data_IF_814123245844
#
_entry.id   IF_814123245844
#
_cell.length_a   1.000
_cell.length_b   1.000
_cell.length_c   1.000
_cell.angle_alpha   90.00
_cell.angle_beta   90.00
_cell.angle_gamma   90.00
#
_symmetry.space_group_name_H-M   'P 1'
#
loop_
_entity.id
_entity.type
_entity.pdbx_description
1 polymer ?
#
# COMPACT_ATOMS: atom_id res chain seq x y z
N UNK A 1 4.58 -2.68 14.40
CA UNK A 1 5.56 -1.70 14.10
C UNK A 1 6.76 -2.39 13.24
N UNK A 2 7.65 -3.40 14.41
CA UNK A 2 8.61 -4.88 13.15
C UNK A 2 7.55 -5.37 12.89
N UNK A 3 6.84 -6.05 12.53
CA UNK A 3 5.42 -6.58 11.41
C UNK A 3 5.50 -5.13 9.76
N UNK A 4 5.63 -4.16 9.71
CA UNK A 4 5.11 -3.46 8.93
C UNK A 4 6.63 -3.41 8.02
N UNK A 5 7.62 -3.46 8.71
CA UNK A 5 9.31 -4.02 8.26
C UNK A 5 9.25 -5.27 7.75
N UNK A 6 9.10 -6.17 8.24
CA UNK A 6 8.97 -7.42 7.75
C UNK A 6 8.57 -7.52 6.64
N UNK A 7 6.91 -6.64 6.18
CA UNK A 7 6.05 -6.78 5.53
C UNK A 7 6.81 -5.76 4.56
N UNK A 8 7.72 -5.06 4.60
CA UNK A 8 8.28 -3.46 3.46
C UNK A 8 9.33 -4.75 2.94
N UNK A 9 9.64 -5.92 3.22
CA UNK A 9 10.70 -6.73 3.23
C UNK A 9 10.38 -7.84 1.89
N UNK A 10 9.35 -8.55 2.37
CA UNK A 10 8.79 -9.48 1.20
C UNK A 10 8.09 -8.59 0.17
N UNK A 11 7.45 -7.98 0.47
CA UNK A 11 6.64 -6.98 -1.06
C UNK A 11 7.93 -6.06 -1.42
N UNK A 12 9.04 -5.51 -1.11
CA UNK A 12 9.94 -4.88 -1.90
C UNK A 12 10.88 -5.19 -3.21
N UNK A 13 10.53 -4.52 -3.85
CA UNK A 13 11.14 -5.25 -5.79
C UNK A 13 11.92 -3.43 -6.08
N UNK A 14 13.46 -4.26 -6.36
CA UNK A 14 14.03 -2.77 -7.08
C UNK A 14 15.08 -3.88 -8.59
N UNK A 15 14.59 -3.16 -9.24
CA UNK A 15 15.06 -3.93 -10.23
C UNK A 15 14.91 -3.00 -11.75
N UNK A 16 16.07 -2.71 -12.50
CA UNK A 16 16.25 -2.33 -13.65
C UNK A 16 15.19 -2.95 -14.95
N UNK A 17 14.93 -1.74 -15.47
CA UNK A 17 13.99 -2.32 -17.34
C UNK A 17 14.67 -3.65 -17.43
N UNK A 18 13.87 -4.48 -17.90
CA UNK A 18 14.98 -5.52 -19.32
C UNK A 18 15.44 -4.84 -20.27
N UNK A 19 16.68 -5.45 -20.60
CA UNK A 19 18.08 -4.49 -21.51
C UNK A 19 18.43 -3.81 -20.52
N UNK A 20 18.39 -3.32 -19.78
CA UNK A 20 18.79 -2.14 -19.40
C UNK A 20 19.80 -2.26 -17.69
N UNK A 21 21.16 -2.22 -17.74
CA UNK A 21 21.88 -1.93 -16.56
C UNK A 21 21.79 -1.14 -15.47
N UNK A 22 21.55 0.18 -16.18
CA UNK A 22 21.45 1.60 -15.30
C UNK A 22 19.96 2.11 -16.47
N UNK A 23 19.00 2.86 -15.59
CA UNK A 23 17.74 3.44 -16.15
C UNK A 23 18.34 5.02 -15.39
N UNK A 24 17.30 5.92 -16.76
CA UNK A 24 17.25 7.23 -16.56
C UNK A 24 16.40 7.65 -15.31
N UNK A 25 15.26 6.81 -15.31
CA UNK A 25 14.48 6.96 -14.28
C UNK A 25 14.17 5.52 -13.32
N UNK A 26 13.78 5.62 -11.77
CA UNK A 26 13.04 4.74 -11.40
C UNK A 26 11.55 5.01 -11.39
N UNK A 27 10.57 4.31 -11.14
CA UNK A 27 9.34 4.70 -10.92
C UNK A 27 9.07 3.89 -9.52
N UNK A 28 8.45 4.77 -8.50
CA UNK A 28 8.38 4.20 -7.48
C UNK A 28 6.64 4.98 -6.41
N UNK A 29 5.47 4.23 -7.09
CA UNK A 29 4.31 3.90 -7.23
C UNK A 29 3.99 4.20 -5.33
N UNK A 30 4.76 4.01 -4.54
CA UNK A 30 4.69 4.34 -3.04
C UNK A 30 3.90 2.93 -2.28
N UNK A 31 3.88 2.78 -1.15
CA UNK A 31 3.10 1.66 -0.70
C UNK A 31 1.81 1.46 -0.79
N UNK A 32 0.99 2.66 -0.99
CA UNK A 32 -0.83 2.57 -0.86
C UNK A 32 -1.25 2.41 -2.14
N UNK A 33 -0.64 3.00 -3.47
CA UNK A 33 -0.78 2.45 -4.33
C UNK A 33 -0.56 0.74 -5.12
N UNK A 34 0.29 0.25 -4.67
CA UNK A 34 0.39 -1.26 -4.56
C UNK A 34 -0.16 -1.86 -3.77
N UNK A 35 -0.74 -1.26 -2.76
CA UNK A 35 -2.18 -2.08 -1.50
C UNK A 35 -3.38 -1.97 -2.34
N UNK A 36 -3.67 -0.88 -2.92
CA UNK A 36 -5.15 -0.47 -2.83
C UNK A 36 -5.70 -0.88 -4.69
N UNK A 37 -4.33 -0.27 -5.74
CA UNK A 37 -4.54 -0.26 -7.01
C UNK A 37 -3.51 -0.80 -7.53
N UNK A 38 -3.08 -2.26 -6.93
CA UNK A 38 -2.15 -2.96 -7.90
C UNK A 38 -2.16 -2.98 -9.64
N UNK A 39 -3.11 -2.63 -10.23
CA UNK A 39 -3.52 -2.75 -11.06
C UNK A 39 -3.20 -1.38 -11.83
N UNK A 40 -3.70 -0.23 -11.04
CA UNK A 40 -3.26 0.94 -11.54
C UNK A 40 -1.47 1.44 -11.84
N UNK A 41 -1.02 0.63 -11.03
CA UNK A 41 0.76 0.63 -10.75
C UNK A 41 1.36 -0.01 -12.04
N UNK A 42 0.55 -1.34 -12.46
CA UNK A 42 0.97 -2.26 -13.35
C UNK A 42 1.20 -1.35 -14.44
N UNK A 43 0.00 -1.22 -14.79
CA UNK A 43 -0.22 0.23 -16.21
C UNK A 43 0.51 1.02 -16.08
N UNK A 44 0.77 1.47 -14.83
CA UNK A 44 1.67 2.76 -14.66
C UNK A 44 3.13 2.49 -15.52
N UNK A 45 3.56 1.54 -14.91
CA UNK A 45 4.65 1.47 -14.85
C UNK A 45 5.31 0.60 -16.49
N UNK A 46 4.11 -0.32 -17.08
CA UNK A 46 3.97 -0.52 -18.42
C UNK A 46 4.11 0.86 -19.43
N UNK A 47 3.45 1.60 -19.19
CA UNK A 47 3.10 3.25 -20.05
C UNK A 47 4.34 3.59 -20.13
N UNK A 48 5.31 3.96 -19.03
CA UNK A 48 6.20 4.63 -18.48
C UNK A 48 7.74 3.98 -19.63
N UNK A 49 7.28 2.58 -19.36
CA UNK A 49 8.23 1.83 -19.96
C UNK A 49 8.47 2.04 -21.42
N UNK A 50 7.38 1.94 -22.12
CA UNK A 50 7.10 2.35 -23.27
C UNK A 50 7.31 3.43 -24.10
N UNK A 51 6.97 4.74 -23.28
CA UNK A 51 6.79 5.84 -23.78
C UNK A 51 8.33 6.59 -23.37
N UNK A 52 8.80 6.60 -22.41
CA UNK A 52 9.94 6.74 -21.90
C UNK A 52 11.88 6.53 -22.11
N UNK A 53 12.48 7.19 -23.33
CA UNK A 53 13.78 7.36 -23.32
C UNK A 53 14.83 6.97 -21.41
N UNK A 54 15.60 5.76 -21.95
CA UNK A 54 16.53 5.91 -21.59
C UNK A 54 16.38 4.70 -19.84
N UNK A 55 15.35 4.14 -20.15
CA UNK A 55 14.97 3.03 -19.15
C UNK A 55 14.34 3.58 -17.94
N UNK A 56 13.16 2.73 -17.64
CA UNK A 56 12.55 3.17 -16.12
C UNK A 56 12.67 1.74 -15.36
N UNK A 57 13.64 1.88 -14.14
CA UNK A 57 13.21 1.12 -13.11
C UNK A 57 12.42 1.23 -12.35
N UNK A 58 12.04 -0.56 -12.00
CA UNK A 58 10.33 -0.30 -10.97
C UNK A 58 11.37 -0.54 -9.23
N UNK A 59 11.06 0.80 -8.71
CA UNK A 59 11.13 0.28 -7.26
C UNK A 59 9.52 0.33 -6.20
N UNK A 60 9.34 -1.34 -5.78
CA UNK A 60 8.50 -1.32 -5.05
C UNK A 60 8.88 -1.21 -3.54
N UNK A 61 8.09 -0.18 -2.21
CA UNK A 61 8.70 -0.56 -1.23
C UNK A 61 8.32 0.88 -0.09
N UNK A 62 8.58 1.37 0.53
CA UNK A 62 8.48 2.62 1.24
C UNK A 62 9.26 3.18 1.33
N UNK A 63 8.77 4.84 1.32
CA UNK A 63 9.74 5.81 1.58
C UNK A 63 9.80 6.51 3.20
N UNK A 64 9.92 5.45 3.87
CA UNK A 64 9.73 5.65 5.48
C UNK A 64 8.97 6.87 6.29
N UNK A 65 8.11 7.59 5.38
CA UNK A 65 7.54 8.60 6.05
C UNK A 65 6.58 8.26 7.20
N UNK A 66 6.08 7.15 7.29
CA UNK A 66 5.44 6.03 8.61
C UNK A 66 6.11 5.83 9.77
N UNK A 67 7.50 5.89 9.20
CA UNK A 67 8.81 5.56 10.05
C UNK A 67 9.04 7.14 11.17
N UNK A 68 9.15 7.89 10.04
CA UNK A 68 8.95 9.41 11.03
C UNK A 68 8.02 9.85 11.34
N UNK A 69 7.06 9.47 10.87
CA UNK A 69 5.52 10.29 11.60
C UNK A 69 5.52 9.62 13.30
N UNK A 70 5.86 8.12 13.55
CA UNK A 70 5.71 7.35 14.45
C UNK A 70 7.08 7.72 15.10
N UNK A 71 7.87 8.75 15.29
CA UNK A 71 9.18 9.15 15.92
C UNK A 71 10.30 8.07 15.83
N UNK A 72 10.27 7.44 14.65
CA UNK A 72 11.47 6.16 15.06
C UNK A 72 12.26 6.55 13.93
N UNK A 73 13.14 7.55 13.89
CA UNK A 73 14.61 8.46 13.62
C UNK A 73 15.21 7.48 12.92
N UNK A 74 15.84 6.70 14.05
CA UNK A 74 16.94 5.35 13.37
C UNK A 74 16.23 4.40 12.61
N UNK A 75 14.84 4.23 12.16
CA UNK A 75 14.63 3.31 10.87
C UNK A 75 14.13 3.72 9.91
N UNK A 76 13.61 5.39 10.39
CA UNK A 76 13.53 6.35 9.12
C UNK A 76 15.64 6.27 8.05
N UNK A 77 16.23 6.42 8.64
CA UNK A 77 17.72 6.36 8.57
C UNK A 77 18.06 5.11 7.96
N UNK A 78 17.63 3.77 8.40
CA UNK A 78 17.98 2.52 8.00
C UNK A 78 17.21 2.21 6.38
N UNK A 79 15.93 2.81 6.73
CA UNK A 79 15.10 2.99 5.01
C UNK A 79 15.70 3.80 4.10
N UNK A 80 16.73 5.04 4.71
CA UNK A 80 17.04 6.20 3.63
C UNK A 80 18.29 5.34 3.18
N UNK A 81 19.17 4.83 4.25
CA UNK A 81 20.31 4.02 3.69
C UNK A 81 19.69 2.89 2.77
N UNK A 82 19.10 2.06 2.88
CA UNK A 82 18.67 0.73 1.83
C UNK A 82 18.33 1.70 0.45
N UNK A 83 17.63 2.67 0.21
CA UNK A 83 17.28 3.30 -0.40
C UNK A 83 17.93 3.89 -0.97
N UNK A 84 18.82 4.79 -0.49
CA UNK A 84 20.36 5.13 -1.53
C UNK A 84 21.24 4.09 -1.87
N UNK A 85 21.25 2.84 -1.23
CA UNK A 85 22.12 1.65 -2.02
C UNK A 85 21.54 1.00 -3.04
N UNK A 86 20.26 0.56 -3.03
CA UNK A 86 19.15 0.21 -4.47
C UNK A 86 19.72 1.27 -5.69
N UNK A 87 19.09 2.60 -5.13
CA UNK A 87 19.56 3.96 -6.35
C UNK A 87 20.61 3.85 -6.63
N UNK A 88 22.01 3.72 -5.71
CA UNK A 88 23.15 3.62 -6.83
C UNK A 88 23.17 2.58 -7.32
N UNK A 89 22.78 1.28 -7.03
CA UNK A 89 22.93 0.21 -8.18
C UNK A 89 22.41 0.46 -9.79
N UNK A 90 21.35 1.46 -9.54
CA UNK A 90 20.52 1.48 -10.96
C UNK A 90 20.51 2.77 -11.61
N UNK A 91 22.62 3.29 -11.02
CA UNK A 91 23.14 4.54 -11.83
C UNK A 91 21.94 6.07 -11.15
N UNK A 92 21.92 6.27 -10.01
CA UNK A 92 21.21 7.36 -9.24
C UNK A 92 20.19 7.64 -10.48
N UNK A 93 18.93 7.15 -10.75
CA UNK A 93 18.03 7.71 -11.77
C UNK A 93 16.97 8.55 -10.94
N UNK A 94 16.36 9.71 -11.96
CA UNK A 94 15.23 10.38 -11.34
C UNK A 94 14.66 9.58 -10.74
N UNK A 95 13.97 9.76 -9.67
CA UNK A 95 12.37 9.04 -9.21
C UNK A 95 11.40 9.63 -9.49
N UNK A 96 10.03 8.79 -10.35
CA UNK A 96 8.66 9.35 -10.92
C UNK A 96 8.25 8.77 -9.27
N UNK A 97 7.47 9.79 -8.47
CA UNK A 97 6.81 9.01 -7.53
C UNK A 97 5.51 9.29 -7.94
N UNK A 98 4.45 8.26 -7.74
CA UNK A 98 3.06 7.81 -7.47
C UNK A 98 2.26 8.61 -6.28
N UNK A 99 2.97 8.85 -5.29
CA UNK A 99 2.34 9.64 -4.25
C UNK A 99 2.86 10.91 -3.46
N UNK A 100 2.24 12.31 -3.50
CA UNK A 100 2.79 13.59 -2.97
C UNK A 100 3.69 13.58 -1.79
N UNK A 101 3.42 12.59 -0.31
CA UNK A 101 4.17 12.33 0.25
C UNK A 101 5.44 11.26 0.50
N UNK A 102 5.10 10.80 -0.20
CA UNK A 102 6.62 9.41 -0.75
C UNK A 102 7.32 11.01 -1.61
N UNK A 103 6.90 11.77 -2.45
CA UNK A 103 7.74 12.94 -3.06
C UNK A 103 8.69 13.73 -2.33
N UNK A 104 7.74 13.89 -1.22
CA UNK A 104 7.87 14.78 -0.32
C UNK A 104 9.18 14.62 0.62
N UNK A 105 9.00 12.87 0.97
CA UNK A 105 9.75 12.28 2.09
C UNK A 105 11.12 12.11 1.22
N UNK A 106 11.14 11.47 0.37
CA UNK A 106 12.17 11.04 -0.70
C UNK A 106 12.97 12.34 -1.18
N UNK A 107 12.77 13.61 -1.57
CA UNK A 107 13.21 14.76 -1.52
C UNK A 107 13.81 15.58 -0.12
N UNK A 108 13.71 15.22 0.91
CA UNK A 108 13.79 15.51 2.26
C UNK A 108 14.57 14.98 2.89
N UNK A 109 14.69 13.76 2.47
CA UNK A 109 15.60 12.58 3.71
C UNK A 109 16.70 12.16 2.55
N UNK A 110 16.54 12.02 1.32
CA UNK A 110 17.58 11.64 0.25
C UNK A 110 18.49 12.28 -0.60
N UNK A 111 17.90 13.85 -0.58
CA UNK A 111 18.27 14.47 -1.02
C UNK A 111 18.18 14.39 -3.16
N UNK A 112 17.33 13.39 -3.06
CA UNK A 112 17.30 12.92 -4.32
C UNK A 112 16.43 13.91 -5.29
N UNK A 113 16.64 13.86 -6.87
CA UNK A 113 15.72 13.93 -7.70
C UNK A 113 14.35 13.52 -7.89
N UNK A 114 13.34 14.26 -7.59
CA UNK A 114 12.36 13.39 -7.73
C UNK A 114 11.42 14.06 -8.07
N UNK A 115 10.18 13.79 -9.22
CA UNK A 115 9.24 14.27 -9.91
C UNK A 115 7.91 13.34 -9.23
N UNK A 116 6.79 14.12 -10.06
CA UNK A 116 6.08 13.35 -9.84
C UNK A 116 5.36 12.48 -11.26
N UNK A 117 4.43 11.62 -11.01
CA UNK A 117 4.31 10.64 -12.26
C UNK A 117 3.32 11.42 -13.24
N UNK A 118 2.43 12.49 -12.56
CA UNK A 118 1.70 13.58 -12.89
C UNK A 118 2.38 14.33 -13.74
N UNK A 119 3.62 15.12 -13.58
CA UNK A 119 4.38 16.30 -14.78
C UNK A 119 5.05 14.84 -15.51
N UNK A 120 5.62 13.77 -15.24
CA UNK A 120 5.99 13.13 -16.50
C UNK A 120 5.03 12.77 -17.40
N UNK A 121 3.56 12.54 -17.20
CA UNK A 121 2.28 12.51 -17.85
C UNK A 121 2.07 13.92 -18.70
N UNK A 122 2.17 14.36 -17.86
CA UNK A 122 1.94 15.80 -18.44
C UNK A 122 2.80 16.30 -19.81
N UNK A 123 3.78 15.99 -19.69
CA UNK A 123 5.39 16.30 -20.46
C UNK A 123 5.03 15.20 -21.77
N UNK A 124 4.89 14.20 -21.70
CA UNK A 124 4.78 12.92 -22.72
C UNK A 124 3.34 12.52 -23.28
N UNK A 125 2.58 13.27 -22.70
CA UNK A 125 0.84 13.59 -23.12
C UNK A 125 0.53 12.34 -22.32
N UNK A 126 -1.51 12.69 -22.59
CA UNK A 126 -1.89 11.93 -21.54
C UNK A 126 -1.99 9.73 -22.66
N UNK A 127 -1.96 8.69 -21.37
CA UNK A 127 -2.15 7.74 -21.89
C UNK A 127 -3.41 7.13 -22.80
N UNK A 128 -3.53 6.33 -23.98
CA UNK A 128 -4.22 6.25 -25.26
C UNK A 128 -5.63 6.05 -24.19
N UNK A 129 -5.67 5.50 -22.80
CA UNK A 129 -6.75 4.81 -22.03
C UNK A 129 -7.47 5.54 -21.47
N UNK A 130 -6.34 7.21 -21.05
CA UNK A 130 -7.07 8.31 -20.73
C UNK A 130 -8.62 8.74 -20.23
N UNK A 131 -9.86 8.97 -19.54
CA UNK A 131 -10.68 8.90 -20.13
C UNK A 131 -11.00 9.92 -18.58
N UNK A 132 -11.88 11.65 -18.53
CA UNK A 132 -12.44 12.30 -17.53
C UNK A 132 -14.41 11.70 -17.48
N UNK A 133 -14.36 12.21 -16.28
CA UNK A 133 -15.47 11.71 -15.48
C UNK A 133 -16.40 13.16 -16.41
N UNK A 134 -17.95 12.50 -16.72
CA UNK A 134 -18.93 13.50 -17.55
C UNK A 134 -19.51 14.31 -16.71
N UNK A 135 -19.16 14.26 -15.38
CA UNK A 135 -19.82 14.60 -13.91
C UNK A 135 -18.67 15.69 -13.55
N UNK A 136 -19.49 16.97 -12.79
CA UNK A 136 -18.66 17.77 -12.30
C UNK A 136 -17.76 16.87 -11.38
N UNK A 137 -16.69 17.32 -10.97
CA UNK A 137 -16.14 16.32 -10.03
C UNK A 137 -15.22 17.78 -8.73
N UNK A 138 -14.91 17.43 -7.58
CA UNK A 138 -13.94 18.21 -6.64
C UNK A 138 -12.46 17.62 -6.89
N UNK A 139 -11.67 18.27 -6.60
CA UNK A 139 -10.50 18.08 -6.17
C UNK A 139 -10.15 17.97 -4.96
N UNK A 140 -9.39 16.99 -4.00
CA UNK A 140 -8.82 16.94 -2.83
C UNK A 140 -7.12 17.16 -3.29
N UNK A 141 -6.84 18.04 -2.79
CA UNK A 141 -5.38 18.45 -2.91
C UNK A 141 -4.69 17.65 -1.19
N UNK A 142 -3.69 16.60 -1.67
CA UNK A 142 -3.30 16.01 -0.85
C UNK A 142 -2.33 16.69 0.20
N UNK A 143 -2.00 16.45 1.13
CA UNK A 143 -1.42 17.71 2.61
C UNK A 143 -0.05 17.22 2.08
N UNK A 144 0.29 16.27 1.25
CA UNK A 144 1.39 15.57 1.35
C UNK A 144 2.21 16.96 -0.29
N UNK A 145 1.12 17.31 -0.49
CA UNK A 145 1.86 18.75 -1.49
C UNK A 145 1.19 19.56 -1.76
N UNK A 146 1.03 19.98 -0.58
CA UNK A 146 1.20 21.42 0.06
C UNK A 146 2.23 22.38 0.23
N UNK A 147 2.36 23.83 -0.56
CA UNK A 147 3.37 24.10 -0.70
C UNK A 147 3.90 23.38 -2.11
N UNK A 148 3.70 22.56 -2.96
CA UNK A 148 4.00 22.42 -4.08
C UNK A 148 2.94 22.78 -5.32
N UNK A 149 3.31 24.05 -5.63
CA UNK A 149 1.74 24.55 -6.28
C UNK A 149 2.25 23.83 -7.91
N UNK A 150 3.35 23.65 -8.66
CA UNK A 150 3.65 22.87 -9.53
C UNK A 150 2.91 21.59 -9.58
N UNK A 151 2.47 20.50 -8.52
CA UNK A 151 2.13 19.79 -8.52
C UNK A 151 0.46 19.69 -8.77
N UNK A 152 0.26 20.52 -7.80
CA UNK A 152 -1.44 20.69 -7.87
C UNK A 152 -1.78 21.40 -8.84
N UNK A 153 -1.15 22.48 -9.56
CA UNK A 153 -1.13 22.63 -11.20
C UNK A 153 -1.49 21.69 -12.32
N UNK A 154 -0.56 20.98 -12.28
CA UNK A 154 -0.39 19.59 -12.80
C UNK A 154 -1.79 18.78 -13.29
N UNK A 155 -1.80 18.67 -11.99
CA UNK A 155 -2.90 18.06 -11.62
C UNK A 155 -4.56 18.20 -12.19
N UNK A 156 -4.50 19.88 -12.16
CA UNK A 156 -5.96 20.86 -12.77
C UNK A 156 -5.88 20.46 -14.29
N UNK A 157 -4.89 20.89 -14.68
CA UNK A 157 -4.27 20.51 -16.36
C UNK A 157 -4.48 19.19 -17.02
N UNK A 158 -4.17 18.12 -16.21
CA UNK A 158 -4.45 16.81 -16.79
C UNK A 158 -5.62 16.81 -16.38
N UNK A 159 -6.80 17.11 -15.31
CA UNK A 159 -8.37 16.69 -15.65
C UNK A 159 -8.91 17.93 -17.04
N UNK A 160 -8.30 19.10 -16.68
CA UNK A 160 -8.73 19.79 -18.16
C UNK A 160 -8.54 19.00 -19.46
N UNK A 161 -7.35 18.44 -19.35
CA UNK A 161 -6.85 17.49 -20.87
C UNK A 161 -8.00 16.27 -20.80
N UNK A 162 -8.33 15.90 -19.59
CA UNK A 162 -9.28 14.68 -20.01
C UNK A 162 -10.38 14.91 -20.03
N UNK A 163 -10.96 16.36 -20.11
CA UNK A 163 -12.21 16.70 -20.43
C UNK A 163 -13.10 17.16 -18.97
N UNK A 164 -12.59 16.44 -17.84
CA UNK A 164 -13.52 17.19 -16.46
C UNK A 164 -13.43 18.46 -16.28
N UNK A 165 -14.67 18.68 -15.82
CA UNK A 165 -15.53 19.88 -15.39
C UNK A 165 -15.10 19.78 -13.55
N UNK A 166 -14.18 20.60 -13.03
CA UNK A 166 -13.64 20.73 -11.90
C UNK A 166 -14.41 22.03 -11.38
N UNK A 167 -15.55 21.21 -10.04
CA UNK A 167 -16.18 22.36 -9.09
C UNK A 167 -15.19 23.18 -7.90
N UNK A 168 -14.94 24.31 -7.78
CA UNK A 168 -13.67 24.82 -6.49
C UNK A 168 -14.67 24.32 -5.59
N UNK A 169 -13.94 23.87 -4.35
CA UNK A 169 -14.10 23.72 -3.42
C UNK A 169 -13.48 24.86 -2.38
N UNK A 170 -14.18 25.13 -0.57
CA UNK A 170 -13.67 25.97 -0.50
C UNK A 170 -12.40 24.91 0.47
N UNK A 171 -10.67 26.00 0.63
CA UNK A 171 -10.24 25.69 1.48
C UNK A 171 -9.28 24.43 0.33
N UNK A 172 -8.94 24.71 -0.93
CA UNK A 172 -8.62 23.92 -1.67
C UNK A 172 -6.70 24.02 -1.60
N UNK A 173 -5.97 23.93 -2.31
CA UNK A 173 -4.39 23.82 -2.35
C UNK A 173 -3.93 23.86 -1.52
N UNK A 174 -3.34 24.66 -0.79
CA UNK A 174 -2.61 24.31 0.73
C UNK A 174 -3.14 24.81 1.34
N UNK A 175 -4.53 25.14 1.76
CA UNK A 175 -5.54 25.35 2.88
C UNK A 175 -6.31 23.92 3.15
N UNK A 176 -6.08 22.88 1.76
CA UNK A 176 -7.02 21.72 1.86
C UNK A 176 -6.78 20.76 3.12
N UNK A 177 -8.00 20.46 4.02
CA UNK A 177 -7.55 19.65 5.01
C UNK A 177 -6.88 18.53 5.02
N UNK A 178 -6.32 17.61 5.94
CA UNK A 178 -6.04 16.63 5.84
C UNK A 178 -7.08 15.37 5.90
N UNK A 179 -6.82 14.21 5.05
CA UNK A 179 -7.96 13.33 4.73
C UNK A 179 -8.11 12.76 6.60
N UNK A 180 -6.77 12.19 7.32
CA UNK A 180 -7.10 11.80 8.49
C UNK A 180 -6.26 10.59 8.82
N UNK A 181 -5.53 10.44 7.26
CA UNK A 181 -4.57 9.56 7.50
C UNK A 181 -3.38 9.65 7.66
N UNK A 182 -2.84 10.84 7.24
CA UNK A 182 -1.41 10.97 7.83
C UNK A 182 -1.27 11.35 9.46
N UNK A 183 0.41 11.52 9.72
CA UNK A 183 0.57 11.56 11.25
C UNK A 183 0.19 10.20 11.73
N UNK A 184 -0.40 8.80 11.09
CA UNK A 184 -0.61 8.02 11.97
C UNK A 184 -2.02 8.07 12.55
N UNK A 185 -2.71 9.19 12.49
CA UNK A 185 -3.89 9.53 12.99
C UNK A 185 -4.87 8.11 13.02
N UNK A 186 -4.75 7.87 11.33
CA UNK A 186 -6.30 6.87 11.56
C UNK A 186 -5.86 5.56 12.49
N UNK A 187 -4.56 5.51 12.97
CA UNK A 187 -4.29 4.30 13.69
C UNK A 187 -3.83 4.86 15.10
N UNK A 188 -3.78 5.91 15.43
CA UNK A 188 -3.93 6.43 16.79
C UNK A 188 -5.06 7.08 17.50
N UNK A 189 -6.03 7.48 16.64
CA UNK A 189 -7.19 7.70 17.04
C UNK A 189 -8.10 7.78 16.09
N UNK A 190 -8.85 6.80 15.75
CA UNK A 190 -9.98 6.65 14.25
C UNK A 190 -11.18 7.32 14.29
N UNK A 191 -11.60 7.94 15.59
CA UNK A 191 -12.52 8.79 15.60
C UNK A 191 -12.19 10.29 15.28
N UNK A 192 -11.09 10.60 15.70
CA UNK A 192 -10.62 11.93 15.45
C UNK A 192 -10.17 12.19 13.67
N UNK A 193 -9.63 11.12 13.58
CA UNK A 193 -9.43 10.54 12.06
C UNK A 193 -10.85 10.43 11.05
N UNK A 194 -11.63 9.99 11.52
CA UNK A 194 -13.06 9.71 11.03
C UNK A 194 -13.95 11.59 10.67
N UNK A 195 -13.64 12.38 11.85
CA UNK A 195 -14.21 13.60 11.90
C UNK A 195 -13.36 14.49 10.92
N UNK A 196 -12.00 14.11 10.66
CA UNK A 196 -11.33 14.53 9.80
C UNK A 196 -11.85 14.76 8.60
N UNK A 197 -11.81 13.17 8.19
CA UNK A 197 -12.52 12.95 6.57
C UNK A 197 -13.80 13.17 6.01
N UNK A 198 -14.92 13.24 7.47
CA UNK A 198 -15.96 13.95 7.77
C UNK A 198 -15.73 15.62 6.57
N UNK A 199 -15.26 16.46 7.62
CA UNK A 199 -14.84 17.68 7.58
C UNK A 199 -14.20 17.68 5.74
N UNK A 200 -13.46 16.98 5.80
CA UNK A 200 -13.12 16.90 3.71
C UNK A 200 -14.19 16.98 2.91
N UNK A 201 -15.19 16.03 3.09
CA UNK A 201 -16.13 15.64 2.62
C UNK A 201 -17.39 16.57 2.40
N UNK A 202 -17.63 17.75 3.86
CA UNK A 202 -18.68 18.47 4.43
C UNK A 202 -18.60 19.61 2.99
N UNK A 203 -17.19 19.56 2.35
CA UNK A 203 -16.78 20.76 1.26
C UNK A 203 -17.44 20.47 0.02
N UNK A 204 -18.13 19.08 -0.90
CA UNK A 204 -18.60 19.06 -1.59
C UNK A 204 -19.53 18.37 -2.14
N UNK A 205 -20.56 17.88 -2.93
CA UNK A 205 -21.22 16.85 -3.13
C UNK A 205 -20.60 16.05 -4.27
N UNK A 206 -19.90 16.67 -5.36
CA UNK A 206 -18.97 15.92 -6.10
C UNK A 206 -18.44 15.14 -5.61
N UNK A 207 -18.08 14.26 -6.45
CA UNK A 207 -17.02 13.12 -6.41
C UNK A 207 -15.50 13.55 -6.51
N UNK A 208 -14.69 13.20 -5.57
CA UNK A 208 -13.82 13.70 -5.35
C UNK A 208 -12.53 12.63 -6.30
N UNK A 209 -11.60 13.74 -6.75
CA UNK A 209 -10.23 13.16 -7.38
C UNK A 209 -9.13 13.33 -6.32
N UNK A 210 -8.64 12.74 -6.02
CA UNK A 210 -7.38 13.00 -5.57
C UNK A 210 -6.24 12.01 -5.97
N UNK A 211 -4.77 13.08 -5.93
CA UNK A 211 -3.92 12.10 -6.38
C UNK A 211 -2.73 11.92 -5.05
N UNK A 212 -3.35 10.89 -3.75
CA UNK A 212 -2.98 10.15 -2.71
C UNK A 212 -3.90 9.00 -2.44
N UNK A 213 -3.13 8.37 -2.61
CA UNK A 213 -4.06 7.09 -2.79
C UNK A 213 -4.72 6.44 -1.40
N UNK A 214 -4.39 7.28 -0.52
CA UNK A 214 -4.32 7.14 1.22
C UNK A 214 -5.49 7.90 1.32
N UNK A 215 -5.89 9.12 0.73
CA UNK A 215 -6.71 10.24 0.68
C UNK A 215 -8.14 9.27 0.01
N UNK A 216 -7.88 8.83 -1.16
CA UNK A 216 -8.83 7.90 -2.00
C UNK A 216 -9.48 6.86 -1.19
N UNK A 217 -8.52 6.34 -0.77
CA UNK A 217 -8.94 4.97 0.38
C UNK A 217 -9.99 5.15 1.56
N UNK A 218 -9.77 6.74 2.12
CA UNK A 218 -10.35 7.31 3.32
C UNK A 218 -11.69 7.55 2.86
N UNK A 219 -11.85 8.16 1.90
CA UNK A 219 -13.19 9.11 1.07
C UNK A 219 -14.06 7.67 0.98
N UNK A 220 -13.56 6.67 -0.08
CA UNK A 220 -14.30 5.65 -0.20
C UNK A 220 -15.34 4.73 0.95
N UNK A 221 -13.90 4.80 2.10
CA UNK A 221 -14.32 4.16 2.95
C UNK A 221 -15.65 4.89 4.05
N UNK A 222 -15.66 6.03 3.88
CA UNK A 222 -16.70 7.35 4.08
C UNK A 222 -17.91 7.10 3.17
N UNK A 223 -17.90 6.31 2.17
CA UNK A 223 -19.46 5.89 1.54
C UNK A 223 -19.05 7.19 0.30
N UNK A 224 -18.23 8.10 0.38
CA UNK A 224 -18.12 9.01 -0.62
C UNK A 224 -17.56 8.73 -2.38
N UNK A 225 -17.94 9.06 -3.32
CA UNK A 225 -17.31 8.72 -4.72
C UNK A 225 -16.14 9.09 -4.80
N UNK A 226 -14.88 8.39 -4.62
CA UNK A 226 -13.87 9.50 -5.06
C UNK A 226 -12.75 8.33 -6.09
N UNK A 227 -11.91 8.42 -6.87
CA UNK A 227 -10.71 8.32 -7.74
C UNK A 227 -9.78 9.14 -7.41
N UNK A 228 -8.14 7.78 -7.71
CA UNK A 228 -7.18 8.64 -7.52
C UNK A 228 -7.10 8.77 -9.26
N UNK A 229 -6.41 10.31 -9.25
CA UNK A 229 -6.10 10.59 -10.74
C UNK A 229 -5.47 9.49 -11.81
N UNK A 230 -4.39 8.63 -11.14
CA UNK A 230 -4.35 7.49 -11.89
C UNK A 230 -5.47 6.71 -12.38
N UNK A 231 -6.30 6.36 -11.53
CA UNK A 231 -7.23 5.62 -12.31
C UNK A 231 -8.16 5.89 -13.41
N UNK A 232 -8.18 7.24 -13.56
CA UNK A 232 -8.71 7.98 -14.91
C UNK A 232 -7.68 7.94 -15.75
N UNK A 233 -6.24 8.23 -16.03
CA UNK A 233 -5.46 8.12 -16.66
C UNK A 233 -5.31 7.02 -17.40
N UNK A 234 -5.72 5.67 -17.14
CA UNK A 234 -5.41 4.45 -17.02
C UNK A 234 -6.72 3.64 -17.12
N UNK A 235 -7.70 4.58 -17.05
CA UNK A 235 -9.13 3.66 -17.55
C UNK A 235 -9.39 2.98 -16.47
N UNK A 236 -8.89 2.37 -15.52
CA UNK A 236 -8.89 1.60 -14.49
C UNK A 236 -10.16 2.06 -13.28
N UNK A 237 -10.68 1.13 -13.02
CA UNK A 237 -11.62 1.49 -11.54
C UNK A 237 -11.40 0.33 -10.45
N UNK A 238 -10.32 1.01 -9.51
CA UNK A 238 -10.33 0.28 -8.35
C UNK A 238 -11.27 0.43 -7.33
N UNK A 239 -12.54 -0.25 -7.39
CA UNK A 239 -13.53 -0.29 -6.60
C UNK A 239 -13.60 -0.78 -5.55
N UNK A 240 -12.28 -1.67 -5.32
CA UNK A 240 -12.24 -2.48 -4.01
C UNK A 240 -11.64 -1.29 -2.74
N UNK A 241 -12.13 -1.73 -1.32
CA UNK A 241 -11.78 -1.39 -0.54
C UNK A 241 -10.56 -2.36 0.69
N UNK A 242 -9.72 -2.78 0.03
CA UNK A 242 -9.22 -4.03 0.54
C UNK A 242 -8.73 -3.19 2.31
N UNK A 243 -9.08 -5.00 3.22
CA UNK A 243 -8.96 -4.88 4.09
C UNK A 243 -6.98 -4.51 4.60
N UNK A 244 -6.44 -4.61 5.89
CA UNK A 244 -5.18 -5.25 6.08
C UNK A 244 -4.90 -6.38 5.45
N UNK A 245 -5.38 -7.22 5.36
CA UNK A 245 -4.74 -8.26 5.07
C UNK A 245 -4.43 -8.63 3.12
N UNK A 246 -6.02 -7.93 2.95
CA UNK A 246 -6.30 -7.88 1.45
C UNK A 246 -4.78 -7.10 0.21
N UNK A 247 -4.91 -5.65 1.45
CA UNK A 247 -3.23 -4.86 1.37
C UNK A 247 -2.14 -5.62 0.90
N UNK A 248 -1.87 -6.39 1.93
CA UNK A 248 -0.75 -6.93 2.02
C UNK A 248 -0.80 -7.98 0.73
N UNK A 249 -1.62 -8.79 0.35
CA UNK A 249 -1.85 -9.97 -0.49
C UNK A 249 -1.52 -8.70 -1.88
N UNK A 250 -2.56 -7.73 -1.97
CA UNK A 250 -2.26 -7.05 -3.53
C UNK A 250 -0.71 -6.49 -3.75
N UNK A 251 0.22 -6.34 -2.52
CA UNK A 251 1.47 -5.81 -2.82
C UNK A 251 2.43 -7.56 -3.09
N UNK A 252 2.46 -8.31 -2.54
CA UNK A 252 2.30 -9.58 -2.78
C UNK A 252 2.56 -9.70 -4.18
N UNK A 253 1.09 -9.71 -4.89
CA UNK A 253 0.46 -10.50 -6.11
C UNK A 253 0.93 -9.36 -6.97
N UNK A 254 1.00 -8.20 -7.04
CA UNK A 254 1.64 -7.05 -7.76
C UNK A 254 3.34 -7.26 -8.34
N UNK A 255 3.84 -7.61 -6.94
CA UNK A 255 5.45 -7.57 -6.97
C UNK A 255 5.31 -9.26 -8.05
N UNK A 256 4.71 -10.44 -7.97
CA UNK A 256 4.66 -11.94 -8.27
C UNK A 256 4.33 -11.21 -10.15
N UNK A 257 3.25 -10.55 -9.78
CA UNK A 257 2.65 -10.22 -11.52
C UNK A 257 3.93 -9.35 -12.20
N UNK A 258 4.86 -8.53 -11.74
CA UNK A 258 5.51 -8.08 -12.40
C UNK A 258 6.43 -8.57 -12.46
N UNK A 259 6.99 -9.41 -11.51
CA UNK A 259 8.27 -10.42 -11.76
C UNK A 259 8.03 -11.32 -13.39
N UNK A 260 6.80 -11.98 -12.91
CA UNK A 260 6.80 -13.09 -13.99
C UNK A 260 6.58 -12.54 -15.56
N UNK A 261 5.58 -11.25 -15.47
CA UNK A 261 5.14 -10.39 -16.79
C UNK A 261 6.37 -9.78 -17.34
N UNK A 262 7.13 -8.71 -16.60
CA UNK A 262 8.40 -8.17 -17.03
C UNK A 262 9.70 -9.04 -17.35
N UNK A 263 10.04 -9.46 -15.82
CA UNK A 263 11.24 -10.34 -15.89
C UNK A 263 11.26 -11.99 -16.18
N UNK A 264 10.25 -12.20 -16.56
CA UNK A 264 9.94 -13.55 -17.06
C UNK A 264 10.71 -14.53 -15.32
N UNK A 265 10.58 -13.76 -14.23
CA UNK A 265 11.03 -14.89 -13.52
C UNK A 265 9.52 -15.16 -12.00
N UNK A 266 9.51 -16.53 -11.97
CA UNK A 266 8.49 -16.96 -11.06
C UNK A 266 9.14 -17.32 -9.46
N UNK A 267 8.52 -16.37 -8.90
CA UNK A 267 8.80 -16.66 -7.01
C UNK A 267 8.09 -17.82 -6.97
N UNK A 268 8.32 -19.16 -6.71
CA UNK A 268 8.19 -20.16 -5.83
C UNK A 268 7.43 -19.89 -4.62
N UNK A 269 6.13 -19.38 -4.78
CA UNK A 269 5.40 -19.72 -3.39
C UNK A 269 4.91 -21.37 -3.20
N UNK A 270 5.28 -21.79 -2.04
CA UNK A 270 5.12 -22.72 -1.74
C UNK A 270 3.32 -22.95 -1.86
N UNK A 271 3.01 -23.70 -2.64
CA UNK A 271 1.68 -24.32 -3.58
C UNK A 271 1.32 -24.51 -1.99
N UNK A 272 0.38 -24.39 -1.52
CA UNK A 272 -0.18 -25.23 -0.16
C UNK A 272 -1.22 -25.76 -1.00
N UNK A 273 -1.24 -27.00 -0.60
CA UNK A 273 -2.22 -28.45 -1.24
C UNK A 273 -3.45 -28.53 0.02
N UNK A 274 -3.74 -26.93 0.92
CA UNK A 274 -4.71 -26.86 1.70
C UNK A 274 -5.39 -25.84 1.41
N UNK A 275 -6.59 -25.59 1.75
CA UNK A 275 -7.47 -24.46 2.06
C UNK A 275 -7.48 -23.93 3.25
N UNK A 276 -7.18 -22.52 3.69
CA UNK A 276 -7.59 -21.71 4.53
C UNK A 276 -8.87 -20.91 4.54
N UNK A 277 -9.76 -21.16 5.76
CA UNK A 277 -11.30 -20.22 5.71
C UNK A 277 -11.45 -19.98 7.01
N UNK A 278 -12.19 -18.52 6.81
CA UNK A 278 -12.15 -17.54 7.94
C UNK A 278 -13.56 -17.35 8.50
N UNK A 279 -13.49 -17.73 9.68
CA UNK A 279 -15.07 -17.02 10.33
C UNK A 279 -15.00 -15.38 10.46
N UNK A 280 -16.63 -15.16 10.33
CA UNK A 280 -16.96 -13.56 10.77
C UNK A 280 -16.16 -13.08 11.78
N UNK A 281 -15.82 -13.68 12.67
CA UNK A 281 -15.40 -13.18 13.94
C UNK A 281 -14.24 -13.33 14.16
N UNK A 282 -13.59 -14.78 13.30
CA UNK A 282 -12.17 -14.38 13.20
C UNK A 282 -11.22 -13.12 12.20
N UNK A 283 -11.95 -12.92 11.31
CA UNK A 283 -11.66 -11.76 10.34
C UNK A 283 -11.61 -10.28 11.06
N UNK A 284 -13.03 -10.26 11.57
CA UNK A 284 -12.87 -9.57 12.65
C UNK A 284 -11.69 -8.83 13.99
N UNK A 285 -11.60 -10.07 14.55
CA UNK A 285 -10.68 -10.13 15.96
C UNK A 285 -9.12 -10.03 15.13
N UNK A 286 -9.01 -10.33 14.03
CA UNK A 286 -7.58 -10.70 12.91
C UNK A 286 -7.41 -8.67 12.67
N UNK A 287 -8.74 -8.14 12.05
CA UNK A 287 -8.28 -7.01 11.79
C UNK A 287 -8.51 -5.94 13.09
N UNK A 288 -9.12 -6.24 14.03
CA UNK A 288 -8.78 -5.49 15.49
C UNK A 288 -7.46 -5.31 16.10
N UNK A 289 -6.45 -6.82 15.61
CA UNK A 289 -5.22 -6.86 16.26
C UNK A 289 -4.34 -6.60 14.92
N UNK A 290 -4.32 -6.58 14.04
CA UNK A 290 -3.55 -6.71 12.64
C UNK A 290 -3.19 -7.61 12.58
N UNK A 291 -3.66 -8.80 12.58
CA UNK A 291 -3.27 -10.23 12.19
C UNK A 291 -3.38 -10.13 10.99
N UNK A 292 -2.66 -10.91 9.98
CA UNK A 292 -2.86 -11.11 8.71
C UNK A 292 -3.28 -12.53 8.11
N UNK A 293 -3.40 -12.83 7.52
CA UNK A 293 -4.01 -14.33 6.96
C UNK A 293 -2.65 -15.01 6.93
N UNK A 294 -1.90 -14.52 6.05
CA UNK A 294 -0.44 -14.70 6.20
C UNK A 294 0.28 -14.72 7.52
N UNK A 295 -0.05 -14.92 8.76
CA UNK A 295 0.64 -15.13 10.20
C UNK A 295 -0.60 -16.07 10.46
N UNK A 296 -1.62 -16.15 10.25
CA UNK A 296 -2.64 -17.43 10.38
C UNK A 296 -2.00 -18.73 9.61
N UNK A 297 -1.87 -18.54 8.31
CA UNK A 297 -1.50 -19.42 7.45
C UNK A 297 -0.37 -20.25 7.39
N UNK A 298 1.18 -19.09 8.22
CA UNK A 298 2.48 -19.43 8.45
C UNK A 298 1.95 -20.67 10.15
N UNK A 299 1.19 -20.10 10.77
CA UNK A 299 1.36 -20.91 11.83
C UNK A 299 0.39 -22.18 12.02
N UNK A 300 -0.54 -22.38 11.09
CA UNK A 300 -1.22 -23.33 10.49
C UNK A 300 -0.08 -24.62 9.81
N UNK A 301 0.79 -23.67 8.79
CA UNK A 301 1.90 -24.71 8.34
C UNK A 301 3.25 -24.89 9.23
N UNK A 302 3.27 -24.46 10.52
CA UNK A 302 4.22 -25.09 11.32
C UNK A 302 3.34 -26.29 11.83
N UNK A 303 1.85 -25.81 12.36
CA UNK A 303 0.94 -26.57 12.84
C UNK A 303 1.35 -28.23 12.05
N UNK A 304 1.20 -28.42 10.74
CA UNK A 304 1.14 -28.94 9.66
C UNK A 304 2.11 -29.88 9.66
N UNK A 305 3.15 -29.36 10.24
CA UNK A 305 4.89 -30.11 10.04
C UNK A 305 4.73 -30.77 11.52
N UNK A 306 4.35 -30.14 12.27
CA UNK A 306 5.19 -30.72 13.65
C UNK A 306 3.61 -31.51 14.22
N UNK A 307 2.11 -31.33 14.21
CA UNK A 307 1.38 -31.73 14.94
C UNK A 307 0.96 -31.01 16.35
N UNK A 308 1.78 -30.16 16.51
CA UNK A 308 1.63 -29.47 18.08
C UNK A 308 0.09 -28.61 18.08
N UNK A 309 -1.23 -29.28 18.77
CA UNK A 309 -1.80 -28.23 18.82
C UNK A 309 -2.25 -28.97 20.11
N UNK A 310 -2.69 -27.95 21.18
CA UNK A 310 -4.17 -28.39 22.30
C UNK A 310 -5.69 -28.04 21.55
N UNK A 311 -6.11 -29.56 22.05
CA UNK A 311 -7.83 -29.79 21.94
C UNK A 311 -8.48 -29.23 22.95
N UNK A 312 -9.35 -28.46 22.42
CA UNK A 312 -10.20 -27.49 23.16
C UNK A 312 -11.67 -28.54 23.36
N UNK A 313 -11.82 -29.00 25.13
CA UNK A 313 -12.74 -30.39 24.48
C UNK A 313 -14.62 -29.29 24.73
N UNK A 314 -14.42 -28.44 25.45
CA UNK A 314 -15.24 -27.12 25.18
C UNK A 314 -16.20 -26.77 23.91
N UNK A 315 -15.03 -26.39 23.37
CA UNK A 315 -15.28 -25.29 21.90
C UNK A 315 -14.77 -26.64 20.86
N UNK A 316 -14.22 -27.44 20.88
CA UNK A 316 -14.08 -28.95 20.18
C UNK A 316 -13.37 -28.59 18.70
N UNK A 317 -12.36 -27.39 18.89
CA UNK A 317 -11.16 -26.50 18.45
C UNK A 317 -9.95 -27.32 18.83
N UNK A 318 -8.71 -27.14 17.73
CA UNK A 318 -7.43 -27.05 17.92
C UNK A 318 -7.03 -25.66 18.36
N UNK A 319 -6.52 -26.31 18.99
CA UNK A 319 -5.38 -24.40 19.20
C UNK A 319 -4.07 -24.71 18.96
N UNK A 320 -3.10 -23.95 18.18
CA UNK A 320 -2.08 -23.87 18.06
C UNK A 320 -1.47 -22.41 18.01
N UNK A 321 -0.17 -22.86 17.79
CA UNK A 321 0.72 -21.30 18.26
C UNK A 321 2.42 -21.27 17.19
N UNK A 322 2.53 -20.80 16.72
CA UNK A 322 3.97 -20.10 16.69
C UNK A 322 4.29 -18.82 16.87
N UNK A 323 5.74 -18.88 16.86
CA UNK A 323 6.41 -17.24 17.36
C UNK A 323 7.01 -16.92 15.67
N UNK A 324 6.37 -16.08 15.90
CA UNK A 324 7.19 -15.04 14.25
C UNK A 324 8.15 -13.81 14.94
N UNK A 325 9.25 -14.06 15.19
CA UNK A 325 9.57 -13.26 15.34
C UNK A 325 9.68 -12.96 17.08
N UNK A 326 9.28 -11.56 17.37
CA UNK A 326 8.83 -11.80 18.87
C UNK A 326 7.58 -11.38 19.04
N UNK A 327 6.82 -11.82 18.18
CA UNK A 327 5.25 -12.16 18.67
C UNK A 327 4.80 -13.50 18.53
N UNK A 328 4.55 -14.38 19.24
CA UNK A 328 3.29 -15.55 19.64
C UNK A 328 2.36 -15.09 18.85
N UNK A 329 1.45 -15.83 18.24
CA UNK A 329 0.37 -15.80 16.96
C UNK A 329 0.20 -17.65 17.66
N UNK A 330 -1.28 -16.96 17.98
CA UNK A 330 -1.95 -18.03 18.21
C UNK A 330 -3.63 -18.30 17.40
N UNK A 331 -3.91 -19.27 16.63
CA UNK A 331 -4.94 -19.71 15.94
C UNK A 331 -5.53 -20.85 16.70
N UNK A 332 -6.88 -20.94 16.69
CA UNK A 332 -7.95 -21.51 17.04
C UNK A 332 -8.42 -21.98 15.84
N UNK A 333 -8.54 -23.16 15.51
CA UNK A 333 -9.18 -23.83 13.64
C UNK A 333 -9.46 -24.78 13.98
N UNK A 334 -11.20 -25.60 13.58
CA UNK A 334 -10.85 -26.97 13.02
C UNK A 334 -10.65 -27.43 11.74
N UNK A 335 -10.16 -28.49 11.93
CA UNK A 335 -9.85 -29.36 10.47
C UNK A 335 -11.49 -29.49 9.53
N UNK A 336 -11.01 -29.81 8.02
CA UNK A 336 -11.71 -29.71 7.22
C UNK A 336 -11.43 -30.98 6.43
N UNK A 337 -12.67 -30.98 5.14
CA UNK A 337 -11.76 -32.50 4.22
C UNK A 337 -10.93 -31.52 2.98
N UNK A 338 -11.03 -30.11 2.84
CA UNK A 338 -9.95 -29.58 2.20
C UNK A 338 -8.65 -28.66 3.17
N UNK A 339 -8.88 -28.78 4.12
CA UNK A 339 -8.04 -27.58 5.18
C UNK A 339 -8.27 -27.34 6.45
N UNK A 340 -8.37 -25.94 6.60
CA UNK A 340 -8.38 -25.29 8.18
C UNK A 340 -9.93 -24.12 8.04
N UNK A 341 -11.08 -24.38 9.05
CA UNK A 341 -11.49 -22.76 8.96
C UNK A 341 -11.21 -22.73 10.22
N UNK A 342 -10.71 -21.43 10.18
CA UNK A 342 -10.24 -20.38 11.46
C UNK A 342 -11.33 -19.92 12.41
N UNK A 343 -11.47 -19.73 13.18
CA UNK A 343 -12.35 -19.73 14.06
C UNK A 343 -11.75 -18.16 14.84
N UNK A 344 -10.49 -18.40 15.42
CA UNK A 344 -10.22 -17.05 15.95
C UNK A 344 -8.30 -16.92 15.94
N UNK A 345 -7.76 -16.04 15.79
CA UNK A 345 -6.90 -15.68 15.96
C UNK A 345 -6.21 -14.52 17.12
N UNK A 346 -4.94 -14.52 17.78
CA UNK A 346 -4.71 -13.65 18.39
C UNK A 346 -3.45 -14.23 18.96
N UNK A 347 -2.62 -12.42 19.29
CA UNK A 347 -0.93 -12.49 19.40
C UNK A 347 -1.03 -11.57 20.84
N UNK A 348 0.15 -12.23 20.98
CA UNK A 348 1.10 -11.56 22.12
C UNK A 348 2.33 -11.83 22.23
N UNK A 349 2.99 -10.69 22.82
CA UNK A 349 4.65 -10.50 22.44
C UNK A 349 5.20 -11.28 24.18
N UNK A 350 4.25 -11.62 25.10
CA UNK A 350 5.07 -12.05 25.43
C UNK A 350 5.87 -13.09 25.87
N UNK A 351 6.96 -13.23 26.64
CA UNK A 351 7.76 -14.96 26.54
C UNK A 351 7.20 -15.93 27.85
N UNK A 352 5.94 -16.59 27.19
CA UNK A 352 5.86 -17.47 28.23
C UNK A 352 6.77 -18.75 28.49
N UNK A 353 7.80 -18.14 29.61
CA UNK A 353 8.66 -19.40 29.81
C UNK A 353 8.03 -20.47 30.28
N UNK A 354 8.01 -21.59 29.93
CA UNK A 354 7.60 -23.23 30.96
C UNK A 354 8.62 -23.12 32.27
N UNK A 355 7.96 -23.20 33.18
CA UNK A 355 8.37 -23.53 34.42
C UNK A 355 9.16 -24.59 34.28
N UNK A 356 10.18 -25.15 34.53
CA UNK A 356 11.32 -25.95 34.33
C UNK A 356 10.95 -26.75 35.45
N UNK A 357 9.97 -27.57 36.08
CA UNK A 357 9.51 -28.21 37.08
C UNK A 357 9.63 -28.68 38.27
N UNK A 358 9.52 -27.72 39.49
CA UNK A 358 9.71 -28.95 40.33
C UNK A 358 9.03 -30.46 40.54
#
# INVERSE_FOLDING_TARGET
YRRQRQMCIRDSLCRPQPGYETCRYVFFPGCQAGAIAPDVVTEAYEDLCRRTEGGVALMLGCCGAISEWAGRYEMTEKVNEQLKQELAKLGDPMIIAGCPSCMKQLKESLGAKVTGIWEILKEIGLPGQAKGLEIPVAIHDACGARGDTQTQDTIRELLADMGCTVVNTEYSRDLSPCCGYGGLTAYANKEMADKMTEKCLERSDSPYITYCMACRDRFVREGRESRHILELLYGINAANMPDISEKRYNRLELKEKLLKNIWNEELMMEKKDYTVAYTEDAISMMDERMILKSDVERVLSDYRENQEAIFDEETKELVTRSRLGNVTFWVRFVETEEGYLVRRAYSHRMNIMKRVGQ
#
